data_IF_721792666611
#
_entry.id   IF_721792666611
#
_cell.length_a   1.000
_cell.length_b   1.000
_cell.length_c   1.000
_cell.angle_alpha   90.00
_cell.angle_beta   90.00
_cell.angle_gamma   90.00
#
_symmetry.space_group_name_H-M   'P 1'
#
loop_
_entity.id
_entity.type
_entity.pdbx_description
1 polymer ?
#
# COMPACT_ATOMS: atom_id res chain seq x y z
N UNK A 1 -31.62 29.95 -41.78
CA UNK A 1 -32.59 30.46 -41.45
C UNK A 1 -33.04 31.17 -39.90
N UNK A 2 -32.60 32.65 -40.02
CA UNK A 2 -33.36 32.93 -39.15
C UNK A 2 -34.85 33.68 -39.23
N UNK A 3 -35.18 34.04 -37.96
CA UNK A 3 -35.80 35.59 -37.85
C UNK A 3 -36.31 35.73 -36.56
N UNK A 4 -35.84 37.52 -36.25
CA UNK A 4 -35.94 38.24 -35.57
C UNK A 4 -36.17 38.59 -34.02
N UNK A 5 -35.69 39.59 -34.14
CA UNK A 5 -35.90 40.32 -32.29
C UNK A 5 -36.90 41.38 -32.69
N UNK A 6 -37.82 41.74 -31.52
CA UNK A 6 -38.83 42.67 -31.71
C UNK A 6 -38.64 43.70 -30.22
N UNK A 7 -38.17 44.86 -30.68
CA UNK A 7 -37.93 45.96 -29.92
C UNK A 7 -39.06 46.63 -29.86
N UNK A 8 -39.55 46.81 -28.06
CA UNK A 8 -40.56 47.20 -27.72
C UNK A 8 -40.29 48.58 -26.73
N UNK A 9 -40.20 49.57 -27.27
CA UNK A 9 -40.15 50.61 -26.49
C UNK A 9 -41.35 51.75 -26.21
N UNK A 10 -41.09 51.58 -24.82
CA UNK A 10 -42.72 52.49 -24.12
C UNK A 10 -41.88 53.89 -23.14
N UNK A 11 -42.43 54.33 -24.11
CA UNK A 11 -41.82 55.81 -23.27
C UNK A 11 -43.43 55.93 -22.14
N UNK A 12 -42.85 56.32 -21.03
CA UNK A 12 -43.57 56.25 -19.82
C UNK A 12 -43.30 57.54 -18.77
N UNK A 13 -43.36 58.83 -18.37
CA UNK A 13 -42.77 59.17 -17.53
C UNK A 13 -42.94 59.10 -16.23
N UNK A 14 -41.79 59.86 -15.63
CA UNK A 14 -41.47 59.51 -13.87
C UNK A 14 -42.17 60.86 -13.25
N UNK A 15 -42.98 60.15 -12.28
CA UNK A 15 -43.06 61.25 -10.79
C UNK A 15 -42.55 60.97 -10.24
N UNK A 16 -41.74 61.84 -9.71
CA UNK A 16 -40.33 62.27 -8.35
C UNK A 16 -41.54 62.36 -7.42
N UNK A 17 -40.91 61.54 -6.50
CA UNK A 17 -41.97 61.26 -4.98
C UNK A 17 -40.67 60.96 -3.74
N UNK A 18 -40.31 62.12 -3.08
CA UNK A 18 -39.19 62.01 -2.25
C UNK A 18 -39.52 61.05 -1.03
N UNK A 19 -38.75 60.63 -0.65
CA UNK A 19 -38.69 60.28 0.47
C UNK A 19 -37.30 59.52 1.41
N UNK A 20 -36.69 60.34 2.16
CA UNK A 20 -35.22 59.66 2.16
C UNK A 20 -35.57 58.94 4.19
N UNK A 21 -36.08 57.89 4.00
CA UNK A 21 -36.39 56.94 5.46
C UNK A 21 -36.33 55.46 4.95
N UNK A 22 -36.35 54.89 4.15
CA UNK A 22 -36.32 53.83 4.43
C UNK A 22 -35.25 52.69 3.57
N UNK A 23 -34.22 53.47 3.44
CA UNK A 23 -32.75 52.89 2.50
C UNK A 23 -32.08 52.70 4.19
N UNK A 24 -32.14 53.18 4.85
CA UNK A 24 -31.55 52.79 6.61
C UNK A 24 -31.98 51.70 6.89
N UNK A 25 -33.13 51.11 7.16
CA UNK A 25 -33.48 50.50 8.13
C UNK A 25 -33.11 48.66 7.40
N UNK A 26 -33.38 48.60 5.88
CA UNK A 26 -33.06 47.88 5.38
C UNK A 26 -31.93 46.78 5.69
N UNK A 27 -30.62 47.89 5.50
CA UNK A 27 -29.30 47.79 5.82
C UNK A 27 -29.03 47.21 7.28
N UNK A 28 -29.73 47.52 7.96
CA UNK A 28 -29.81 47.38 9.64
C UNK A 28 -29.54 45.39 9.94
N UNK A 29 -31.02 45.51 8.55
CA UNK A 29 -31.37 43.94 9.08
C UNK A 29 -30.34 43.11 8.01
N UNK A 30 -29.84 43.41 7.02
CA UNK A 30 -29.64 42.58 6.21
C UNK A 30 -27.87 42.08 6.51
N UNK A 31 -27.12 42.90 7.02
CA UNK A 31 -25.71 42.76 7.42
C UNK A 31 -25.54 41.80 8.83
N UNK A 32 -26.41 41.76 9.62
CA UNK A 32 -26.40 40.36 10.44
C UNK A 32 -26.86 39.20 10.22
N UNK A 33 -27.74 39.47 8.96
CA UNK A 33 -28.35 37.83 8.88
C UNK A 33 -27.39 37.16 7.42
N UNK A 34 -26.31 38.45 6.87
CA UNK A 34 -24.89 37.96 5.98
C UNK A 34 -23.98 37.44 6.23
N UNK A 35 -23.48 37.99 7.66
CA UNK A 35 -22.24 37.88 8.55
C UNK A 35 -22.86 36.09 9.03
N UNK A 36 -24.41 36.03 9.61
CA UNK A 36 -24.70 34.88 10.14
C UNK A 36 -24.60 33.96 8.73
N UNK A 37 -24.85 33.65 7.81
CA UNK A 37 -25.03 33.35 6.10
C UNK A 37 -23.54 32.47 6.08
N UNK A 38 -22.51 33.90 6.17
CA UNK A 38 -21.07 33.05 5.88
C UNK A 38 -20.74 32.74 6.93
N UNK A 39 -20.52 33.07 8.72
CA UNK A 39 -20.29 32.41 9.48
C UNK A 39 -21.06 30.56 9.29
N UNK A 40 -22.05 30.65 8.92
CA UNK A 40 -22.59 29.26 8.99
C UNK A 40 -21.79 28.44 7.86
N UNK A 41 -21.43 28.91 6.54
CA UNK A 41 -21.09 28.69 5.07
C UNK A 41 -19.83 28.15 5.69
N UNK A 42 -18.95 29.22 6.55
CA UNK A 42 -17.50 28.90 7.04
C UNK A 42 -17.45 27.50 8.12
N UNK A 43 -18.34 27.60 8.12
CA UNK A 43 -18.08 26.54 9.69
C UNK A 43 -18.45 24.74 8.89
N UNK A 44 -19.71 25.05 8.15
CA UNK A 44 -20.30 24.22 7.07
C UNK A 44 -18.70 23.72 6.29
N UNK A 45 -18.03 24.36 5.30
CA UNK A 45 -16.41 24.19 4.80
C UNK A 45 -15.65 23.98 5.77
N UNK A 46 -15.84 24.16 7.25
CA UNK A 46 -14.39 24.01 8.17
C UNK A 46 -15.13 22.14 8.60
N UNK A 47 -16.33 22.10 8.85
CA UNK A 47 -17.06 20.82 8.97
C UNK A 47 -16.67 19.92 7.77
N UNK A 48 -16.59 20.09 6.29
CA UNK A 48 -16.72 19.44 5.11
C UNK A 48 -15.04 19.52 4.92
N UNK A 49 -13.94 20.11 5.50
CA UNK A 49 -12.73 20.07 5.63
C UNK A 49 -12.72 19.35 6.25
N UNK A 50 -12.45 19.40 8.05
CA UNK A 50 -12.50 18.61 8.55
C UNK A 50 -13.14 16.96 8.66
N UNK A 51 -13.50 16.70 7.62
CA UNK A 51 -14.26 15.46 7.36
C UNK A 51 -13.05 14.97 6.50
N UNK A 52 -12.43 15.32 5.93
CA UNK A 52 -11.02 14.63 4.91
C UNK A 52 -9.91 14.46 5.40
N UNK A 53 -10.04 15.33 6.47
CA UNK A 53 -8.95 14.90 7.30
C UNK A 53 -8.91 13.54 8.63
N UNK A 54 -10.26 13.21 8.51
CA UNK A 54 -10.34 11.59 9.19
C UNK A 54 -9.92 10.59 8.19
N UNK A 55 -9.03 10.00 8.70
CA UNK A 55 -8.29 8.53 8.13
C UNK A 55 -8.64 8.07 6.64
N UNK A 56 -8.13 7.52 5.93
CA UNK A 56 -8.30 7.47 4.87
C UNK A 56 -9.44 5.99 4.95
N UNK A 57 -10.75 6.26 4.94
CA UNK A 57 -11.40 4.82 4.86
C UNK A 57 -11.65 4.75 3.90
N UNK A 58 -10.35 4.80 2.78
CA UNK A 58 -10.01 4.13 1.43
C UNK A 58 -9.31 3.66 1.70
N UNK A 59 -8.01 3.36 2.53
CA UNK A 59 -7.10 2.07 2.80
C UNK A 59 -7.97 0.70 1.99
N UNK A 60 -7.14 0.08 1.42
CA UNK A 60 -7.71 -1.45 1.11
C UNK A 60 -7.09 -2.17 1.69
N UNK A 61 -7.17 -3.64 2.79
CA UNK A 61 -6.68 -4.03 3.82
C UNK A 61 -6.79 -5.32 3.80
N UNK A 62 -5.61 -5.88 3.30
CA UNK A 62 -5.67 -7.80 2.90
C UNK A 62 -4.29 -8.59 2.90
N UNK A 63 -4.15 -9.28 2.21
CA UNK A 63 -3.02 -10.31 2.44
C UNK A 63 -2.22 -10.41 1.19
N UNK A 64 -1.18 -10.68 0.92
CA UNK A 64 -0.40 -11.45 0.21
C UNK A 64 -0.53 -12.92 0.20
N UNK A 65 -0.89 -13.24 -0.64
CA UNK A 65 -1.22 -15.25 -0.74
C UNK A 65 -1.23 -15.66 -2.24
N UNK A 66 -0.74 -16.68 -2.17
CA UNK A 66 -1.04 -17.55 -3.41
C UNK A 66 -1.46 -19.04 -3.43
N UNK A 67 -2.08 -19.01 -2.57
CA UNK A 67 -2.70 -20.50 -2.17
C UNK A 67 -4.04 -20.14 -2.70
N UNK A 68 -5.07 -19.31 -3.22
CA UNK A 68 -6.35 -19.18 -3.51
C UNK A 68 -5.83 -18.61 -5.12
N UNK A 69 -4.55 -18.92 -5.69
CA UNK A 69 -4.25 -18.97 -7.33
C UNK A 69 -4.17 -20.23 -7.61
N UNK A 70 -5.39 -21.05 -8.08
CA UNK A 70 -5.10 -22.06 -7.97
C UNK A 70 -6.65 -22.43 -9.81
N UNK A 71 -6.14 -23.11 -10.18
CA UNK A 71 -6.57 -23.62 -11.68
C UNK A 71 -8.25 -24.35 -11.59
N UNK A 72 -8.14 -24.95 -10.26
CA UNK A 72 -9.92 -25.37 -10.14
C UNK A 72 -10.35 -24.38 -9.21
N UNK A 73 -11.55 -24.13 -9.32
CA UNK A 73 -12.56 -22.89 -9.00
C UNK A 73 -12.80 -23.33 -6.95
N UNK A 74 -13.37 -24.16 -7.31
CA UNK A 74 -13.76 -24.92 -5.72
C UNK A 74 -12.39 -24.29 -4.92
N UNK A 75 -11.18 -25.03 -5.08
CA UNK A 75 -9.85 -25.02 -4.38
C UNK A 75 -9.51 -22.94 -3.85
N UNK A 76 -10.38 -22.30 -5.51
CA UNK A 76 -9.49 -20.50 -5.24
C UNK A 76 -10.83 -20.33 -4.13
N UNK A 77 -12.24 -20.41 -4.23
CA UNK A 77 -12.97 -20.12 -3.58
C UNK A 77 -12.82 -20.39 -2.14
N UNK A 78 -12.46 -21.11 -2.10
CA UNK A 78 -12.24 -21.78 -0.23
C UNK A 78 -11.25 -21.04 0.20
N UNK A 79 -9.77 -20.98 -0.44
CA UNK A 79 -9.08 -20.22 -0.02
C UNK A 79 -9.56 -18.77 0.49
N UNK A 80 -10.27 -18.22 -0.35
CA UNK A 80 -10.85 -16.81 -0.59
C UNK A 80 -11.74 -16.79 0.75
N UNK A 81 -12.58 -17.50 0.71
CA UNK A 81 -13.23 -17.59 1.96
C UNK A 81 -12.97 -17.47 3.10
N UNK A 82 -11.29 -17.75 3.62
CA UNK A 82 -10.66 -17.92 4.75
C UNK A 82 -10.09 -16.09 4.57
N UNK A 83 -10.03 -15.74 3.70
CA UNK A 83 -9.51 -14.26 3.78
C UNK A 83 -10.75 -13.42 3.70
N UNK A 84 -11.86 -14.01 3.29
CA UNK A 84 -13.06 -13.09 3.45
C UNK A 84 -13.44 -13.24 5.47
N UNK A 85 -13.52 -14.30 5.71
CA UNK A 85 -13.55 -15.01 7.10
C UNK A 85 -12.66 -14.07 7.98
N UNK A 86 -11.31 -13.80 7.86
CA UNK A 86 -10.46 -13.20 7.86
C UNK A 86 -10.96 -11.27 8.46
N UNK A 87 -11.76 -11.05 7.22
CA UNK A 87 -12.21 -9.53 7.08
C UNK A 87 -11.40 -8.52 6.17
N UNK A 88 -10.43 -9.73 5.36
CA UNK A 88 -9.61 -8.59 4.52
C UNK A 88 -10.86 -8.81 3.15
N UNK A 89 -10.19 -7.17 2.70
CA UNK A 89 -10.68 -6.62 1.30
C UNK A 89 -10.06 -7.06 0.12
N UNK A 90 -9.27 -7.36 -0.08
CA UNK A 90 -7.95 -7.38 -1.01
C UNK A 90 -6.87 -8.44 -0.66
N UNK A 91 -6.99 -9.19 -2.33
CA UNK A 91 -5.70 -10.64 -2.29
C UNK A 91 -4.64 -10.17 -3.15
N UNK A 92 -3.48 -9.93 -3.06
CA UNK A 92 -2.47 -10.03 -3.84
C UNK A 92 -1.87 -11.10 -4.18
N UNK A 93 -1.87 -11.68 -5.75
CA UNK A 93 -1.40 -12.79 -5.85
C UNK A 93 -0.20 -12.92 -7.17
N UNK A 94 0.12 -14.12 -7.29
CA UNK A 94 1.54 -13.78 -8.16
C UNK A 94 1.27 -14.00 -9.45
N UNK A 95 2.07 -13.23 -10.58
CA UNK A 95 1.98 -13.66 -11.81
C UNK A 95 3.61 -13.76 -12.56
N UNK A 96 3.50 -14.94 -12.55
CA UNK A 96 5.17 -15.31 -12.82
C UNK A 96 5.35 -15.70 -14.42
N UNK A 97 6.17 -14.49 -14.78
CA UNK A 97 6.62 -14.72 -16.36
C UNK A 97 7.64 -15.17 -16.48
N UNK A 98 7.92 -16.15 -17.40
CA UNK A 98 9.29 -16.23 -17.91
C UNK A 98 9.96 -16.30 -19.47
N UNK A 99 11.47 -16.47 -19.66
CA UNK A 99 12.07 -16.26 -20.58
C UNK A 99 11.26 -16.48 -22.00
N UNK A 100 10.78 -15.76 -22.65
CA UNK A 100 10.01 -16.07 -24.29
C UNK A 100 8.54 -16.13 -24.38
N UNK A 101 8.14 -15.71 -23.14
CA UNK A 101 6.80 -15.46 -22.74
C UNK A 101 5.97 -14.26 -23.25
N UNK A 102 5.17 -14.12 -23.98
CA UNK A 102 4.37 -12.89 -24.35
C UNK A 102 3.21 -13.28 -24.11
N UNK A 103 2.64 -14.16 -24.15
CA UNK A 103 0.95 -14.01 -23.29
C UNK A 103 0.47 -15.52 -22.17
N UNK A 104 -0.09 -15.00 -21.25
CA UNK A 104 -0.12 -15.85 -20.42
C UNK A 104 -0.26 -17.31 -20.55
N UNK A 105 0.44 -18.84 -19.89
CA UNK A 105 0.29 -19.64 -20.33
C UNK A 105 -1.49 -20.21 -19.61
N UNK A 106 -1.97 -21.26 -20.25
CA UNK A 106 -2.84 -21.62 -19.81
C UNK A 106 -3.50 -22.16 -18.55
N UNK A 107 -2.49 -22.77 -18.49
CA UNK A 107 -3.04 -22.85 -16.59
C UNK A 107 -2.80 -21.86 -15.51
N UNK A 108 -1.92 -20.92 -15.80
CA UNK A 108 -1.84 -20.04 -15.00
C UNK A 108 -2.54 -19.16 -15.16
N UNK A 109 -3.16 -18.39 -16.47
CA UNK A 109 -4.76 -17.59 -17.22
C UNK A 109 -5.55 -18.70 -16.08
N UNK A 110 -6.12 -19.93 -16.25
CA UNK A 110 -7.03 -20.14 -15.42
C UNK A 110 -7.17 -19.96 -14.08
N UNK A 111 -5.97 -20.16 -13.83
CA UNK A 111 -5.78 -19.88 -12.02
C UNK A 111 -6.13 -18.25 -11.46
N UNK A 112 -5.33 -17.30 -12.62
CA UNK A 112 -5.72 -15.71 -12.35
C UNK A 112 -7.57 -15.87 -12.72
N UNK A 113 -8.03 -16.24 -13.52
CA UNK A 113 -9.30 -15.75 -13.77
C UNK A 113 -10.38 -16.72 -12.77
N UNK A 114 -9.48 -17.89 -12.47
CA UNK A 114 -10.62 -18.22 -10.70
C UNK A 114 -10.60 -17.66 -9.85
N UNK A 115 -9.71 -17.33 -9.53
CA UNK A 115 -9.43 -16.22 -7.84
C UNK A 115 -10.17 -14.86 -8.27
N UNK A 116 -9.92 -14.05 -9.61
CA UNK A 116 -10.41 -13.23 -10.18
C UNK A 116 -12.19 -13.28 -10.05
N UNK A 117 -12.77 -14.66 -10.22
CA UNK A 117 -13.96 -14.61 -10.08
C UNK A 117 -14.61 -14.88 -8.83
N UNK A 118 -13.52 -15.49 -7.83
CA UNK A 118 -13.97 -15.87 -6.34
C UNK A 118 -13.51 -14.59 -5.65
N UNK A 119 -12.70 -13.84 -6.14
CA UNK A 119 -12.77 -12.12 -5.62
C UNK A 119 -13.78 -11.24 -6.12
N UNK A 120 -14.48 -11.62 -6.63
CA UNK A 120 -16.03 -10.80 -7.79
C UNK A 120 -16.84 -11.33 -7.11
N UNK A 121 -17.03 -12.35 -6.47
CA UNK A 121 -18.27 -12.85 -5.88
C UNK A 121 -18.01 -12.81 -4.15
N UNK A 122 -17.00 -12.57 -3.71
CA UNK A 122 -17.22 -12.73 -2.12
C UNK A 122 -17.06 -10.85 -2.35
N UNK A 123 -16.74 -9.92 -2.91
CA UNK A 123 -16.34 -8.69 -3.03
C UNK A 123 -14.78 -8.05 -2.62
N UNK A 124 -14.05 -9.49 -2.72
CA UNK A 124 -12.44 -8.83 -2.59
C UNK A 124 -11.77 -8.70 -3.89
N UNK A 125 -10.67 -7.54 -3.74
CA UNK A 125 -9.90 -7.35 -4.63
C UNK A 125 -9.19 -7.97 -5.25
N UNK A 126 -8.26 -8.07 -5.98
CA UNK A 126 -7.61 -8.95 -6.83
C UNK A 126 -6.79 -7.94 -7.05
N UNK A 127 -5.10 -8.11 -6.39
CA UNK A 127 -4.03 -7.40 -7.01
C UNK A 127 -2.92 -8.37 -7.86
N UNK A 128 -2.78 -8.21 -9.04
CA UNK A 128 -2.22 -9.09 -9.59
C UNK A 128 -0.21 -8.69 -9.69
N UNK A 129 0.69 -9.59 -8.93
CA UNK A 129 1.91 -9.05 -8.59
C UNK A 129 2.50 -9.65 -10.14
N UNK A 130 3.05 -9.08 -11.36
CA UNK A 130 3.47 -9.47 -12.51
C UNK A 130 5.20 -9.40 -11.79
N UNK A 131 5.76 -10.15 -12.22
CA UNK A 131 7.07 -10.38 -11.72
C UNK A 131 7.66 -11.70 -12.63
N UNK A 132 8.99 -11.13 -12.88
CA UNK A 132 9.70 -12.96 -13.26
C UNK A 132 10.37 -13.92 -11.61
N UNK A 133 10.64 -15.14 -12.02
CA UNK A 133 10.82 -16.34 -11.05
C UNK A 133 12.30 -15.92 -10.47
N UNK A 134 12.78 -15.51 -10.03
CA UNK A 134 14.13 -14.97 -9.09
C UNK A 134 15.12 -14.69 -10.50
N UNK A 135 16.17 -14.45 -9.63
CA UNK A 135 17.42 -13.55 -10.57
C UNK A 135 17.78 -14.59 -11.39
N UNK A 136 17.46 -15.59 -12.32
CA UNK A 136 18.17 -15.85 -13.07
C UNK A 136 17.22 -15.98 -14.54
N UNK A 137 15.60 -15.43 -14.36
CA UNK A 137 14.66 -14.72 -15.21
C UNK A 137 15.08 -13.53 -15.55
N UNK A 138 15.62 -12.63 -14.74
CA UNK A 138 15.56 -10.99 -15.02
C UNK A 138 15.31 -10.68 -16.72
N UNK A 139 14.53 -9.77 -16.54
CA UNK A 139 14.11 -9.39 -18.39
C UNK A 139 15.12 -8.23 -18.56
N UNK A 140 16.91 -8.10 -18.67
CA UNK A 140 17.48 -7.60 -19.07
C UNK A 140 17.96 -7.12 -20.05
N UNK A 141 17.28 -7.70 -21.59
CA UNK A 141 16.92 -7.69 -22.74
C UNK A 141 16.18 -6.10 -23.84
N UNK A 142 16.40 -5.81 -24.18
CA UNK A 142 15.09 -4.98 -25.11
C UNK A 142 14.21 -5.93 -25.38
N UNK A 143 14.61 -7.07 -25.86
CA UNK A 143 13.78 -8.04 -26.32
C UNK A 143 12.68 -8.28 -24.90
N UNK A 144 13.62 -8.76 -24.40
CA UNK A 144 13.53 -9.77 -23.01
C UNK A 144 11.89 -8.84 -22.38
N UNK A 145 12.38 -7.42 -21.71
CA UNK A 145 11.65 -6.38 -21.39
C UNK A 145 9.93 -6.04 -22.45
N UNK A 146 10.43 -6.41 -23.67
CA UNK A 146 9.11 -6.44 -24.54
C UNK A 146 8.38 -7.36 -24.35
N UNK A 147 8.65 -9.12 -24.62
CA UNK A 147 8.01 -9.83 -23.98
C UNK A 147 7.14 -10.10 -22.35
N UNK A 148 7.98 -9.90 -21.51
CA UNK A 148 7.36 -9.02 -20.48
C UNK A 148 6.43 -8.01 -20.39
N UNK A 149 6.65 -7.44 -20.95
CA UNK A 149 5.60 -6.00 -21.31
C UNK A 149 4.14 -6.17 -21.75
N UNK A 150 4.21 -7.34 -22.75
CA UNK A 150 3.30 -8.04 -23.71
C UNK A 150 2.84 -9.16 -22.75
N UNK A 151 3.50 -10.02 -21.92
CA UNK A 151 2.91 -10.74 -20.81
C UNK A 151 1.83 -10.27 -20.09
N UNK A 152 2.39 -9.03 -19.47
CA UNK A 152 1.62 -8.21 -18.70
C UNK A 152 0.34 -7.67 -19.41
N UNK A 153 0.16 -7.43 -20.41
CA UNK A 153 -0.85 -7.00 -21.03
C UNK A 153 -1.91 -7.70 -21.77
N UNK A 154 -1.23 -8.82 -21.70
CA UNK A 154 -2.66 -9.62 -21.90
C UNK A 154 -2.89 -10.39 -20.72
N UNK A 155 -2.52 -10.44 -19.28
CA UNK A 155 -3.18 -10.66 -18.25
C UNK A 155 -4.64 -9.50 -18.20
N UNK A 156 -3.71 -8.04 -18.53
CA UNK A 156 -5.48 -7.18 -18.29
C UNK A 156 -6.24 -7.25 -19.25
N UNK A 157 -5.78 -7.78 -20.52
CA UNK A 157 -6.67 -8.32 -21.08
C UNK A 157 -7.75 -9.43 -21.37
N UNK A 158 -7.13 -10.25 -20.70
CA UNK A 158 -8.15 -11.29 -20.70
C UNK A 158 -8.62 -11.92 -19.32
N UNK A 159 -8.19 -11.07 -18.36
CA UNK A 159 -8.90 -11.20 -16.68
C UNK A 159 -9.16 -9.23 -16.13
N UNK A 160 -10.53 -9.59 -16.72
CA UNK A 160 -10.77 -7.94 -16.73
C UNK A 160 -11.38 -7.95 -15.17
N UNK A 161 -11.55 -8.47 -14.63
CA UNK A 161 -11.46 -8.86 -12.59
C UNK A 161 -10.64 -8.11 -12.45
N UNK A 162 -9.19 -7.97 -12.59
CA UNK A 162 -7.80 -7.64 -11.79
C UNK A 162 -7.83 -6.59 -12.73
N UNK A 163 -7.73 -5.29 -11.81
CA UNK A 163 -7.13 -3.96 -11.74
C UNK A 163 -6.28 -2.92 -11.63
N UNK A 164 -5.69 -3.50 -10.22
CA UNK A 164 -4.59 -3.24 -9.94
C UNK A 164 -3.24 -4.27 -10.21
N UNK A 165 -2.21 -3.72 -10.55
CA UNK A 165 -1.31 -4.76 -10.88
C UNK A 165 0.35 -3.84 -10.01
N UNK A 166 1.07 -5.09 -9.69
CA UNK A 166 2.08 -4.85 -9.33
C UNK A 166 3.00 -5.01 -10.08
N UNK A 167 4.34 -4.23 -10.73
CA UNK A 167 5.68 -4.80 -11.51
C UNK A 167 6.61 -5.17 -10.75
N UNK A 168 6.69 -6.21 -11.13
CA UNK A 168 8.27 -6.57 -10.07
C UNK A 168 8.01 -7.37 -8.81
N UNK A 169 9.14 -7.93 -8.11
CA UNK A 169 9.23 -7.97 -6.71
C UNK A 169 10.55 -7.85 -6.31
N UNK A 170 11.12 -7.17 -5.08
CA UNK A 170 12.10 -6.76 -4.52
C UNK A 170 13.43 -6.56 -5.61
N UNK A 171 13.46 -5.77 -6.82
CA UNK A 171 14.21 -5.43 -7.77
C UNK A 171 15.61 -5.13 -7.12
N UNK A 172 15.59 -4.74 -6.46
CA UNK A 172 16.90 -4.14 -5.13
C UNK A 172 17.85 -5.46 -4.80
N UNK A 173 17.10 -6.58 -5.04
CA UNK A 173 17.89 -7.79 -4.20
C UNK A 173 18.38 -8.46 -4.82
N UNK A 174 19.27 -9.41 -4.91
CA UNK A 174 20.16 -10.47 -6.01
C UNK A 174 19.99 -11.28 -5.96
N UNK A 175 18.42 -11.71 -5.08
CA UNK A 175 17.74 -12.85 -5.13
C UNK A 175 16.75 -12.93 -6.50
N UNK A 176 16.08 -11.59 -6.82
CA UNK A 176 15.44 -11.72 -7.70
C UNK A 176 15.63 -10.83 -9.02
N UNK A 177 16.89 -10.35 -8.46
CA UNK A 177 17.13 -9.39 -9.85
C UNK A 177 18.77 -9.44 -10.15
N UNK A 178 19.40 -9.63 -11.22
CA UNK A 178 21.08 -9.40 -11.54
C UNK A 178 21.08 -8.80 -12.83
N UNK A 179 21.92 -8.02 -13.18
CA UNK A 179 23.19 -7.95 -12.27
C UNK A 179 22.43 -6.70 -10.79
N UNK A 180 22.94 -6.40 -10.09
CA UNK A 180 22.98 -5.56 -9.08
C UNK A 180 23.71 -4.26 -9.31
N UNK A 181 25.02 -4.60 -9.86
CA UNK A 181 26.37 -3.71 -9.94
C UNK A 181 26.74 -3.62 -11.48
N UNK A 182 27.34 -3.07 -12.22
CA UNK A 182 27.96 -2.69 -13.52
C UNK A 182 29.12 -2.43 -13.03
N UNK A 183 30.52 -3.01 -13.63
CA UNK A 183 31.66 -2.99 -13.69
C UNK A 183 32.08 -1.89 -13.00
N UNK A 184 31.65 -0.66 -13.07
CA UNK A 184 32.24 0.45 -12.07
C UNK A 184 31.34 1.10 -10.91
N UNK A 185 30.50 0.04 -10.40
CA UNK A 185 30.11 -0.12 -8.89
C UNK A 185 28.54 0.86 -9.23
N UNK A 186 27.87 1.40 -10.78
CA UNK A 186 26.85 1.88 -10.74
C UNK A 186 25.32 0.56 -10.62
N UNK A 187 24.59 1.63 -9.79
CA UNK A 187 23.57 0.65 -9.69
C UNK A 187 22.48 0.62 -11.43
N UNK A 188 22.86 -0.93 -12.26
CA UNK A 188 22.66 -1.16 -13.01
C UNK A 188 20.72 -1.94 -13.03
N UNK A 189 20.78 -2.32 -11.74
CA UNK A 189 19.38 -3.02 -11.13
C UNK A 189 18.33 -1.80 -11.45
N UNK A 190 18.59 -0.89 -10.39
CA UNK A 190 17.43 0.40 -10.98
C UNK A 190 17.09 0.87 -12.05
N UNK A 191 18.56 0.81 -13.11
CA UNK A 191 18.30 1.29 -14.56
C UNK A 191 17.06 0.41 -15.07
N UNK A 192 17.63 -0.69 -15.07
CA UNK A 192 16.96 -2.26 -16.17
C UNK A 192 15.73 -2.15 -15.77
N UNK A 193 15.25 -2.11 -14.49
CA UNK A 193 14.01 -2.03 -13.81
C UNK A 193 12.76 -1.10 -14.11
N UNK A 194 13.80 0.20 -14.06
CA UNK A 194 12.75 1.29 -14.52
C UNK A 194 12.47 1.59 -16.02
N UNK A 195 13.43 0.75 -16.92
CA UNK A 195 12.86 0.70 -18.19
C UNK A 195 12.15 -0.42 -18.82
N UNK A 196 12.16 -1.33 -17.56
CA UNK A 196 11.04 -2.47 -17.72
C UNK A 196 9.52 -1.73 -17.18
N UNK A 197 9.59 -1.53 -16.13
CA UNK A 197 8.19 -0.40 -15.45
C UNK A 197 7.49 0.04 -16.88
N UNK A 198 8.36 1.57 -17.26
CA UNK A 198 8.28 2.20 -17.90
C UNK A 198 7.55 1.28 -19.36
N UNK A 199 8.35 0.66 -19.91
CA UNK A 199 7.65 -0.15 -21.07
C UNK A 199 6.51 -1.38 -20.71
N UNK A 200 6.63 -1.89 -19.64
CA UNK A 200 5.43 -2.48 -18.75
C UNK A 200 3.97 -1.51 -19.02
N UNK A 201 4.07 -0.39 -18.00
CA UNK A 201 3.36 0.61 -18.00
C UNK A 201 2.48 0.81 -19.02
N UNK A 202 3.59 1.44 -20.39
CA UNK A 202 2.93 1.26 -21.77
C UNK A 202 1.96 0.41 -22.21
N UNK A 203 2.10 -0.89 -21.98
CA UNK A 203 2.05 -1.66 -22.49
C UNK A 203 0.35 -2.23 -21.81
N UNK A 204 0.19 -2.03 -20.44
CA UNK A 204 -0.96 -2.23 -19.72
C UNK A 204 -1.56 -1.30 -20.24
N UNK A 205 -1.09 0.09 -20.01
CA UNK A 205 -2.22 1.51 -20.25
C UNK A 205 -2.90 1.16 -21.36
N UNK A 206 -2.11 0.85 -22.60
CA UNK A 206 -2.73 0.78 -23.89
C UNK A 206 -3.50 -0.59 -24.24
N UNK A 207 -3.47 -1.60 -22.84
CA UNK A 207 -4.57 -2.57 -23.04
C UNK A 207 -5.60 -2.16 -22.33
N UNK A 208 -5.69 -1.40 -21.19
CA UNK A 208 -6.86 -0.90 -20.39
C UNK A 208 -6.41 0.41 -19.74
N UNK A 209 -6.77 1.71 -19.97
CA UNK A 209 -6.21 3.04 -19.42
C UNK A 209 -6.81 3.20 -17.80
N UNK A 210 -7.36 2.51 -17.72
CA UNK A 210 -8.11 2.29 -16.58
C UNK A 210 -7.87 1.36 -14.68
N UNK A 211 -6.91 0.31 -15.59
CA UNK A 211 -6.05 -0.53 -14.75
C UNK A 211 -4.95 0.31 -14.18
N UNK A 212 -4.56 0.15 -12.66
CA UNK A 212 -4.00 0.89 -11.85
C UNK A 212 -2.61 0.11 -11.72
N UNK A 213 -1.39 0.83 -12.12
CA UNK A 213 0.18 0.36 -11.97
C UNK A 213 1.09 0.37 -11.11
N UNK A 214 1.46 -0.01 -10.18
CA UNK A 214 2.30 -0.15 -9.06
C UNK A 214 3.96 -0.53 -9.38
N UNK A 215 4.72 0.21 -9.20
CA UNK A 215 5.89 0.56 -9.31
C UNK A 215 6.28 -0.16 -8.07
N UNK A 216 8.11 -0.51 -7.87
CA UNK A 216 8.54 -0.90 -6.82
C UNK A 216 9.07 -2.03 -6.02
N UNK A 217 7.88 -2.56 -5.26
CA UNK A 217 8.19 -3.87 -4.77
C UNK A 217 9.00 -3.88 -4.16
N UNK A 218 9.99 -3.07 -3.97
CA UNK A 218 11.29 -2.90 -2.89
C UNK A 218 11.01 -3.75 -1.37
N UNK A 219 12.08 -4.27 -1.57
CA UNK A 219 12.86 -4.58 0.13
C UNK A 219 13.46 -3.44 0.95
N UNK A 220 13.08 -3.30 2.31
CA UNK A 220 13.29 -2.43 3.03
C UNK A 220 14.83 -2.55 3.47
N UNK A 221 15.69 -3.64 2.72
CA UNK A 221 17.32 -3.25 2.95
C UNK A 221 17.99 -3.47 1.89
N UNK A 222 19.28 -3.50 1.79
CA UNK A 222 20.32 -3.19 0.88
C UNK A 222 21.54 -3.26 1.41
N UNK A 223 22.83 -3.37 0.95
CA UNK A 223 24.21 -3.29 1.24
C UNK A 223 24.72 -1.89 0.80
N UNK A 224 24.38 -1.46 -0.80
CA UNK A 224 24.73 -0.45 -1.74
C UNK A 224 26.17 -1.15 -2.03
N UNK A 225 27.04 -2.40 -1.83
CA UNK A 225 28.34 -2.28 -1.92
C UNK A 225 28.21 -3.71 -3.19
N UNK A 226 29.00 -3.88 -4.03
CA UNK A 226 29.65 -4.51 -5.04
C UNK A 226 30.29 -5.58 -4.15
N UNK A 227 30.32 -7.08 -4.69
CA UNK A 227 31.35 -7.60 -4.63
C UNK A 227 30.89 -8.38 -3.20
N UNK A 228 30.07 -8.57 -2.69
CA UNK A 228 29.75 -8.75 -0.78
C UNK A 228 29.55 -10.50 -0.97
N UNK A 229 28.92 -10.83 -2.12
CA UNK A 229 28.33 -12.29 -2.37
C UNK A 229 26.64 -11.94 -1.88
N UNK A 230 26.41 -10.65 -1.22
CA UNK A 230 24.79 -10.34 -1.28
C UNK A 230 25.12 -8.55 -2.01
N UNK A 231 24.81 -9.14 -3.09
CA UNK A 231 24.91 -7.34 -3.86
C UNK A 231 23.55 -7.19 -4.38
N UNK A 232 23.08 -5.96 -3.50
CA UNK A 232 21.96 -5.60 -3.11
C UNK A 232 21.62 -3.83 -3.08
N UNK A 233 20.50 -3.49 -3.29
CA UNK A 233 20.78 -1.70 -3.51
C UNK A 233 19.62 -1.82 -2.04
N UNK A 234 19.76 -0.75 -1.04
CA UNK A 234 19.00 -0.16 0.01
C UNK A 234 17.87 0.38 -0.96
N UNK A 235 16.66 0.60 -0.84
CA UNK A 235 15.50 1.03 -1.06
C UNK A 235 15.64 2.72 -1.23
N UNK A 236 16.42 3.74 -0.40
CA UNK A 236 16.76 5.11 -0.80
C UNK A 236 17.65 5.15 -1.87
N UNK A 237 18.93 4.23 -1.82
CA UNK A 237 19.84 4.46 -3.47
C UNK A 237 18.93 3.66 -4.44
N UNK A 238 18.03 3.04 -4.02
CA UNK A 238 17.34 2.31 -5.47
C UNK A 238 16.04 3.51 -6.40
N UNK A 239 15.45 3.96 -4.85
CA UNK A 239 14.69 5.08 -5.65
C UNK A 239 15.15 6.15 -6.55
N UNK A 240 16.65 6.95 -5.71
CA UNK A 240 17.12 7.86 -6.32
C UNK A 240 17.77 7.43 -7.47
N UNK A 241 18.12 6.28 -8.02
CA UNK A 241 18.75 5.59 -8.97
C UNK A 241 17.66 5.53 -9.82
N UNK A 242 16.25 4.85 -9.29
CA UNK A 242 15.05 5.15 -9.99
C UNK A 242 14.70 6.38 -10.99
N UNK A 243 15.07 7.25 -10.13
CA UNK A 243 14.47 9.04 -10.83
C UNK A 243 15.61 9.42 -11.53
N UNK A 244 17.21 8.80 -11.03
CA UNK A 244 18.36 9.55 -12.01
C UNK A 244 17.75 9.12 -13.44
N UNK A 245 17.51 7.36 -13.61
CA UNK A 245 16.84 6.65 -14.71
C UNK A 245 15.66 7.41 -15.50
N UNK A 246 14.70 7.65 -14.52
CA UNK A 246 13.84 8.23 -15.30
C UNK A 246 13.86 9.46 -15.90
N UNK A 247 14.52 10.61 -15.46
CA UNK A 247 14.80 11.68 -15.97
C UNK A 247 15.88 11.41 -17.47
N UNK A 248 16.76 10.80 -17.22
CA UNK A 248 17.47 10.82 -18.30
C UNK A 248 16.23 9.95 -19.72
N UNK A 249 15.45 9.41 -19.47
CA UNK A 249 14.79 8.61 -20.47
C UNK A 249 14.03 9.84 -21.11
N UNK A 250 14.27 11.24 -20.23
CA UNK A 250 13.19 12.45 -20.98
C UNK A 250 11.33 11.69 -21.39
N UNK A 251 10.82 11.09 -20.76
CA UNK A 251 9.56 10.93 -20.86
C UNK A 251 8.40 11.91 -20.20
N UNK A 252 7.38 12.28 -21.48
CA UNK A 252 6.50 12.73 -21.06
C UNK A 252 4.87 12.63 -20.52
N UNK A 253 5.51 11.25 -19.98
CA UNK A 253 4.41 10.60 -19.22
C UNK A 253 4.94 9.52 -18.35
N UNK A 254 4.11 9.18 -17.44
CA UNK A 254 4.59 8.81 -15.62
C UNK A 254 5.03 6.96 -16.82
N UNK A 255 5.79 6.44 -15.27
CA UNK A 255 6.21 4.93 -15.08
C UNK A 255 5.10 3.88 -14.19
N UNK A 256 4.71 4.70 -13.19
CA UNK A 256 3.61 3.94 -12.18
C UNK A 256 2.69 4.86 -12.01
N UNK A 257 1.19 4.65 -11.31
CA UNK A 257 0.60 5.08 -10.89
C UNK A 257 0.43 4.95 -9.07
N UNK A 258 1.26 4.31 -8.86
CA UNK A 258 1.67 3.70 -6.72
C UNK A 258 2.88 3.51 -7.18
N UNK A 259 3.38 3.04 -5.60
CA UNK A 259 4.70 2.53 -5.49
C UNK A 259 4.31 1.31 -4.51
N UNK A 260 4.70 0.41 -4.45
CA UNK A 260 5.20 -0.68 -3.14
C UNK A 260 6.13 -0.92 -3.24
N UNK A 261 6.47 -1.05 -1.42
CA UNK A 261 7.45 -1.65 -0.96
C UNK A 261 7.24 -2.39 0.24
N UNK A 262 8.23 -3.24 0.66
CA UNK A 262 7.72 -4.31 1.71
C UNK A 262 8.13 -3.15 3.48
N UNK A 263 8.00 -3.23 3.86
CA UNK A 263 8.08 -2.23 4.77
C UNK A 263 8.33 -3.27 6.36
N UNK A 264 9.06 -4.63 6.19
CA UNK A 264 9.77 -5.36 7.18
C UNK A 264 10.10 -4.93 8.39
N UNK A 265 9.91 -5.19 9.59
CA UNK A 265 11.13 -5.42 10.43
C UNK A 265 12.69 -5.81 10.33
N UNK A 266 13.39 -5.48 11.25
CA UNK A 266 14.64 -6.22 10.64
C UNK A 266 14.55 -7.90 10.90
N UNK A 267 13.54 -8.13 11.77
CA UNK A 267 13.08 -9.18 11.99
C UNK A 267 11.71 -9.20 13.01
N UNK A 268 10.93 -10.73 13.25
CA UNK A 268 9.46 -10.96 13.99
C UNK A 268 9.85 -10.18 15.37
N UNK A 269 10.72 -9.97 15.80
CA UNK A 269 10.40 -9.12 17.32
C UNK A 269 10.82 -7.41 17.31
N UNK A 270 10.91 -6.58 16.12
CA UNK A 270 10.51 -5.50 15.83
C UNK A 270 9.80 -4.77 15.23
N UNK A 271 9.08 -4.22 16.54
CA UNK A 271 8.19 -3.39 16.35
C UNK A 271 7.73 -2.68 15.40
N UNK A 272 6.59 -2.07 14.65
CA UNK A 272 6.26 -1.74 13.58
C UNK A 272 6.76 -0.01 13.73
N UNK A 273 6.92 0.51 14.55
CA UNK A 273 6.88 2.00 15.23
C UNK A 273 8.70 2.09 15.02
N UNK A 274 9.58 1.03 15.33
CA UNK A 274 11.00 1.08 14.75
C UNK A 274 11.05 1.79 13.37
N UNK A 275 11.82 3.33 13.62
CA UNK A 275 12.31 3.94 12.76
C UNK A 275 14.17 3.76 12.32
N UNK A 276 14.10 4.21 10.92
CA UNK A 276 15.71 3.90 11.14
C UNK A 276 16.34 5.53 10.24
N UNK A 277 16.14 6.43 11.34
CA UNK A 277 16.58 7.91 11.38
C UNK A 277 17.69 7.69 10.08
N UNK A 278 18.70 6.84 10.52
CA UNK A 278 20.20 7.69 9.92
C UNK A 278 20.71 6.34 9.20
N UNK A 279 19.99 5.55 8.46
CA UNK A 279 20.26 4.73 7.95
C UNK A 279 19.51 4.57 6.64
N UNK A 280 19.74 3.70 5.39
CA UNK A 280 19.29 3.37 4.09
C UNK A 280 18.19 2.45 4.07
N UNK A 281 17.84 2.02 5.46
CA UNK A 281 16.41 0.96 5.16
C UNK A 281 14.97 2.33 5.61
N UNK A 282 14.19 1.01 5.14
CA UNK A 282 12.89 1.72 5.23
C UNK A 282 11.90 0.95 5.85
N UNK A 283 11.47 1.03 6.79
CA UNK A 283 10.47 0.30 7.54
C UNK A 283 9.12 1.49 7.35
N UNK A 284 8.13 0.89 8.87
CA UNK A 284 6.89 1.40 8.16
C UNK A 284 6.79 2.80 8.87
N UNK A 285 7.83 3.14 9.88
CA UNK A 285 8.04 3.98 10.59
C UNK A 285 8.67 5.36 9.71
N UNK A 286 9.23 4.47 8.53
CA UNK A 286 9.82 5.79 7.82
C UNK A 286 8.98 6.41 6.78
N UNK A 287 7.72 6.33 6.87
CA UNK A 287 6.82 7.37 5.92
C UNK A 287 7.45 8.19 5.11
N UNK A 288 7.63 9.46 6.14
CA UNK A 288 8.11 10.71 5.52
C UNK A 288 9.34 11.17 4.62
N UNK A 289 10.70 9.62 5.38
CA UNK A 289 11.37 9.91 4.62
C UNK A 289 11.40 9.42 3.23
N UNK A 290 10.52 7.80 3.14
CA UNK A 290 9.95 7.36 1.67
C UNK A 290 9.38 8.99 1.14
N UNK A 291 8.81 9.25 1.19
CA UNK A 291 7.49 9.94 0.59
C UNK A 291 8.78 11.71 0.34
N UNK A 292 9.90 11.81 1.14
CA UNK A 292 10.81 12.66 0.96
C UNK A 292 11.72 12.32 0.12
N UNK A 293 12.17 11.10 -0.58
CA UNK A 293 12.72 10.37 -1.27
C UNK A 293 12.44 9.97 -2.81
N UNK A 294 10.84 10.13 -2.70
CA UNK A 294 10.15 10.14 -4.04
C UNK A 294 9.92 11.40 -4.61
N UNK A 295 9.38 12.27 -3.58
CA UNK A 295 9.67 13.61 -4.06
C UNK A 295 11.05 14.47 -4.96
N UNK A 296 12.14 14.31 -4.05
CA UNK A 296 13.51 14.00 -4.75
C UNK A 296 13.71 13.60 -6.36
N UNK A 297 13.38 11.93 -6.02
CA UNK A 297 13.12 11.66 -7.35
C UNK A 297 12.71 11.54 -8.66
N UNK A 298 10.71 12.62 -8.16
CA UNK A 298 9.93 12.25 -9.79
C UNK A 298 9.48 13.57 -9.61
N UNK A 299 9.23 14.66 -8.20
CA UNK A 299 8.61 16.00 -8.76
C UNK A 299 9.28 16.93 -9.41
N UNK A 300 8.29 17.39 -10.18
CA UNK A 300 8.99 18.37 -11.00
C UNK A 300 8.49 17.67 -12.38
N UNK A 301 8.43 16.37 -12.72
CA UNK A 301 8.52 15.56 -14.04
C UNK A 301 7.34 15.29 -14.29
N UNK A 302 6.65 14.53 -15.06
CA UNK A 302 5.07 13.75 -15.45
C UNK A 302 4.90 13.05 -14.27
N UNK A 303 5.84 12.24 -13.56
CA UNK A 303 6.01 11.44 -12.69
C UNK A 303 5.88 11.73 -11.57
N UNK A 304 4.00 11.64 -10.91
CA UNK A 304 4.14 11.68 -9.55
C UNK A 304 5.13 11.77 -8.57
N UNK A 305 5.94 12.51 -7.56
CA UNK A 305 6.50 11.68 -6.81
C UNK A 305 6.52 11.86 -5.08
N UNK A 306 6.66 12.76 -4.64
CA UNK A 306 6.14 12.97 -3.20
C UNK A 306 4.45 12.75 -3.11
N UNK A 307 3.33 13.03 -3.80
CA UNK A 307 2.04 12.91 -3.92
C UNK A 307 1.90 11.15 -4.48
N UNK A 308 2.59 10.32 -4.51
CA UNK A 308 2.45 9.03 -5.34
C UNK A 308 1.88 8.18 -4.22
N UNK A 309 0.66 7.39 -4.72
CA UNK A 309 -0.07 6.42 -3.66
C UNK A 309 1.12 5.38 -3.38
N UNK A 310 1.09 5.13 -2.01
CA UNK A 310 1.82 4.07 -1.57
C UNK A 310 1.40 2.90 -1.03
N UNK A 311 1.45 1.55 -1.21
CA UNK A 311 1.56 0.50 -1.37
C UNK A 311 2.03 -0.80 -0.41
N UNK A 312 1.80 -0.58 1.02
CA UNK A 312 2.23 -2.11 1.80
C UNK A 312 2.20 -3.32 1.23
N UNK A 313 2.81 -3.63 0.48
CA UNK A 313 2.36 -4.86 -0.60
C UNK A 313 2.59 -6.03 0.10
N UNK A 314 3.83 -6.15 1.23
CA UNK A 314 3.75 -7.23 2.09
C UNK A 314 4.40 -6.46 3.46
N UNK A 315 3.58 -7.08 4.68
CA UNK A 315 4.12 -7.01 5.87
C UNK A 315 3.94 -8.28 7.00
N UNK A 316 5.06 -8.35 7.35
CA UNK A 316 4.87 -10.16 8.32
C UNK A 316 5.64 -10.17 9.64
N UNK A 317 5.05 -10.58 10.21
CA UNK A 317 5.36 -10.97 11.86
C UNK A 317 5.46 -12.59 12.04
N UNK A 318 6.41 -13.22 12.59
CA UNK A 318 6.31 -14.51 12.58
C UNK A 318 5.80 -14.81 14.11
N UNK A 319 4.77 -15.45 14.03
CA UNK A 319 4.76 -16.21 16.06
C UNK A 319 4.90 -17.74 15.75
N UNK A 320 5.14 -17.62 17.34
CA UNK A 320 5.72 -19.21 17.87
C UNK A 320 4.56 -20.15 17.63
N UNK A 321 4.85 -21.19 17.00
CA UNK A 321 3.97 -22.53 16.77
C UNK A 321 3.75 -23.24 18.07
N UNK A 322 2.28 -23.00 18.41
CA UNK A 322 2.52 -23.60 19.62
C UNK A 322 2.23 -25.36 19.44
N UNK A 323 2.73 -26.18 20.45
CA UNK A 323 2.80 -27.38 20.35
C UNK A 323 2.02 -28.42 19.73
N UNK A 324 0.64 -28.20 19.85
CA UNK A 324 -0.65 -29.14 19.64
C UNK A 324 -0.28 -28.84 18.19
N UNK A 325 0.09 -27.94 17.67
CA UNK A 325 0.55 -27.58 15.98
C UNK A 325 1.87 -27.82 15.19
N UNK A 326 2.93 -28.24 16.09
CA UNK A 326 3.85 -28.14 15.47
C UNK A 326 4.20 -29.28 14.15
N UNK A 327 3.00 -30.44 14.44
CA UNK A 327 3.08 -31.72 13.69
C UNK A 327 2.47 -31.05 12.03
N UNK A 328 2.40 -30.03 11.91
CA UNK A 328 1.80 -29.86 10.62
C UNK A 328 3.28 -28.58 9.86
N UNK A 329 3.74 -28.38 10.90
CA UNK A 329 4.90 -28.00 10.34
C UNK A 329 6.47 -28.68 10.01
N UNK A 330 7.46 -28.06 8.74
CA UNK A 330 8.51 -28.82 8.70
C UNK A 330 9.67 -27.91 8.81
N UNK A 331 11.18 -28.54 8.60
CA UNK A 331 12.22 -27.80 9.05
C UNK A 331 12.48 -27.01 9.86
N UNK A 332 13.77 -26.29 10.33
CA UNK A 332 13.93 -25.81 11.02
C UNK A 332 13.95 -24.21 11.17
N UNK A 333 13.24 -23.39 12.31
CA UNK A 333 13.35 -22.07 12.34
C UNK A 333 14.96 -21.50 12.40
N UNK A 334 15.23 -20.48 11.68
CA UNK A 334 16.43 -19.76 11.59
C UNK A 334 15.96 -18.82 12.90
N UNK A 335 17.53 -18.29 13.62
CA UNK A 335 17.58 -17.87 14.25
C UNK A 335 17.59 -16.26 14.36
N UNK A 336 17.32 -16.24 13.26
CA UNK A 336 17.14 -14.19 12.63
C UNK A 336 15.87 -14.43 12.94
N UNK A 337 14.70 -14.88 12.67
CA UNK A 337 13.73 -14.99 13.15
C UNK A 337 13.04 -14.28 14.07
N UNK A 338 13.20 -14.39 15.22
CA UNK A 338 13.09 -14.12 16.22
C UNK A 338 11.27 -13.94 16.47
N UNK A 339 10.70 -15.10 16.45
CA UNK A 339 9.27 -15.10 16.32
C UNK A 339 8.29 -14.52 17.69
N UNK A 340 7.67 -14.39 17.51
CA UNK A 340 6.99 -13.38 18.93
C UNK A 340 5.58 -14.15 19.43
N UNK A 341 5.14 -14.06 20.31
CA UNK A 341 3.94 -14.82 20.47
C UNK A 341 2.66 -14.53 20.20
N UNK A 342 1.53 -15.03 19.78
CA UNK A 342 0.14 -14.57 18.94
C UNK A 342 -0.08 -13.02 19.59
N UNK A 343 -0.25 -13.09 21.11
CA UNK A 343 -0.58 -11.39 21.11
C UNK A 343 0.36 -10.65 20.87
N UNK A 344 1.96 -10.47 20.79
CA UNK A 344 2.62 -9.48 20.36
C UNK A 344 2.23 -9.74 18.98
N UNK A 345 2.18 -10.78 18.02
CA UNK A 345 1.73 -10.85 16.81
C UNK A 345 0.49 -9.60 16.36
N UNK A 346 -0.25 -10.00 17.23
CA UNK A 346 -1.49 -9.38 17.03
C UNK A 346 -1.47 -8.09 17.02
N UNK A 347 -0.60 -7.50 18.21
CA UNK A 347 -0.87 -5.89 18.80
C UNK A 347 0.94 -5.16 17.54
N UNK A 348 1.27 -6.07 16.55
CA UNK A 348 2.20 -5.36 15.94
C UNK A 348 1.07 -5.36 14.42
N UNK A 349 0.66 -6.18 14.72
CA UNK A 349 -0.49 -5.79 13.39
C UNK A 349 -1.78 -4.98 13.27
N UNK A 350 -2.10 -4.70 14.45
CA UNK A 350 -2.95 -3.61 14.97
C UNK A 350 -2.17 -2.30 14.56
N UNK A 351 -1.03 -2.22 15.39
CA UNK A 351 -0.51 -1.14 15.33
C UNK A 351 0.02 -0.50 13.64
N UNK A 352 0.37 -1.88 12.96
CA UNK A 352 1.00 -1.23 11.67
C UNK A 352 -0.21 -1.02 10.86
N UNK A 353 -1.56 -1.40 11.38
CA UNK A 353 -2.52 -0.98 9.98
C UNK A 353 -2.91 0.15 10.89
N UNK A 354 -3.00 0.80 11.76
CA UNK A 354 -3.57 2.61 12.09
C UNK A 354 -2.21 3.33 11.95
N UNK A 355 -0.84 2.65 11.97
CA UNK A 355 -0.09 3.85 11.55
C UNK A 355 0.13 4.04 9.76
N UNK A 356 -0.42 2.73 9.31
CA UNK A 356 -0.80 3.09 7.85
C UNK A 356 -1.86 3.60 7.05
N UNK A 357 -3.02 3.31 8.02
CA UNK A 357 -4.36 4.42 7.87
C UNK A 357 -3.90 5.63 8.56
N UNK A 358 -3.05 6.50 8.87
CA UNK A 358 -2.73 7.60 9.41
C UNK A 358 -1.74 8.07 8.01
N UNK A 359 -1.19 7.51 7.50
CA UNK A 359 -0.08 8.33 6.43
C UNK A 359 -1.00 8.39 5.07
N UNK A 360 -0.57 9.76 4.62
CA UNK A 360 -1.84 10.48 4.10
C UNK A 360 -2.04 9.89 2.75
N UNK A 361 -0.44 9.34 1.98
CA UNK A 361 -0.77 8.89 0.57
C UNK A 361 -0.74 7.36 0.76
N UNK A 362 -1.08 6.61 1.94
CA UNK A 362 -1.40 5.35 1.54
C UNK A 362 -2.49 4.85 1.45
N UNK A 363 -2.34 3.48 0.57
CA UNK A 363 -4.12 3.49 -0.63
C UNK A 363 -3.42 1.66 -0.13
N UNK A 364 -2.56 1.37 0.56
CA UNK A 364 -2.98 -0.55 1.27
C UNK A 364 -1.83 -0.68 1.72
N UNK A 365 -2.29 -1.83 2.47
CA UNK A 365 -1.78 -2.42 3.20
C UNK A 365 -1.65 -4.11 3.40
N UNK A 366 -1.17 -4.85 2.94
CA UNK A 366 -1.18 -6.61 2.87
C UNK A 366 -0.77 -7.37 3.69
N UNK A 367 -0.76 -8.05 4.71
CA UNK A 367 -0.34 -8.76 5.64
C UNK A 367 0.42 -9.94 4.68
N UNK A 368 1.34 -10.69 5.26
CA UNK A 368 2.17 -11.39 4.41
C UNK A 368 2.00 -12.87 5.65
N UNK A 369 0.91 -13.54 5.41
CA UNK A 369 0.07 -14.35 4.43
C UNK A 369 -1.29 -14.25 5.39
N UNK A 370 -2.09 -15.20 4.86
CA UNK A 370 -3.70 -15.47 5.29
C UNK A 370 -3.48 -16.53 5.59
N UNK A 371 -2.59 -18.04 5.65
CA UNK A 371 -1.91 -19.14 6.17
C UNK A 371 -0.85 -18.72 6.26
N UNK A 372 -0.38 -19.20 7.30
CA UNK A 372 1.24 -19.85 7.52
C UNK A 372 1.34 -20.89 6.52
N UNK A 373 3.11 -20.60 6.07
CA UNK A 373 3.29 -21.53 5.46
C UNK A 373 3.82 -22.69 6.63
N UNK A 374 4.19 -23.98 6.08
CA UNK A 374 4.03 -25.05 6.58
C UNK A 374 5.87 -25.20 7.06
N UNK A 375 6.48 -24.74 6.59
CA UNK A 375 7.87 -24.90 6.26
C UNK A 375 8.36 -23.87 7.66
N UNK A 376 8.94 -23.83 8.45
CA UNK A 376 9.76 -23.24 9.31
C UNK A 376 11.13 -22.42 8.38
N UNK A 377 11.88 -22.26 7.55
CA UNK A 377 12.71 -20.99 7.07
C UNK A 377 11.67 -20.46 6.50
N UNK A 378 10.64 -20.42 6.06
CA UNK A 378 9.63 -19.61 5.64
C UNK A 378 8.97 -18.97 7.01
N UNK A 379 7.37 -18.30 6.26
CA UNK A 379 6.56 -17.14 7.05
C UNK A 379 5.58 -17.72 7.88
N UNK A 380 5.60 -18.35 9.12
CA UNK A 380 4.41 -18.38 10.00
C UNK A 380 3.95 -17.03 10.44
N UNK A 381 3.71 -16.02 9.50
CA UNK A 381 2.70 -14.53 9.76
C UNK A 381 1.97 -14.43 9.29
N UNK A 382 1.16 -15.44 8.64
CA UNK A 382 -0.69 -15.91 8.22
C UNK A 382 -1.15 -15.43 9.86
N UNK A 383 -2.43 -15.58 9.69
CA UNK A 383 -3.69 -15.13 10.92
C UNK A 383 -4.47 -16.42 11.08
N UNK A 384 -4.11 -17.72 9.76
CA UNK A 384 -4.53 -18.91 10.58
C UNK A 384 -2.88 -19.97 10.27
N UNK A 385 -3.35 -20.94 10.97
CA UNK A 385 -2.35 -21.76 10.98
C UNK A 385 -2.30 -22.56 9.61
N UNK A 386 -1.16 -23.70 9.51
CA UNK A 386 -1.14 -24.07 8.17
C UNK A 386 -2.67 -25.22 8.13
N UNK A 387 -3.27 -25.52 8.82
CA UNK A 387 -4.33 -26.70 9.26
C UNK A 387 -5.85 -26.13 8.72
N UNK A 388 -5.50 -25.03 8.52
CA UNK A 388 -6.88 -23.86 7.99
C UNK A 388 -7.51 -23.18 9.78
N UNK A 389 -6.87 -23.80 10.67
CA UNK A 389 -7.67 -23.53 12.30
C UNK A 389 -7.15 -21.84 12.40
N UNK A 390 -8.00 -20.68 13.24
CA UNK A 390 -7.66 -19.61 13.45
C UNK A 390 -6.57 -19.40 14.40
N UNK A 391 -5.68 -18.44 14.22
CA UNK A 391 -4.66 -18.07 15.31
C UNK A 391 -5.56 -17.33 16.29
N UNK A 392 -5.48 -16.81 17.37
CA UNK A 392 -6.13 -15.63 17.90
C UNK A 392 -5.93 -14.20 17.37
N UNK A 393 -4.77 -14.49 16.96
CA UNK A 393 -4.29 -13.08 16.11
C UNK A 393 -5.66 -12.81 15.11
N UNK A 394 -6.35 -13.36 14.71
CA UNK A 394 -7.41 -12.86 13.53
C UNK A 394 -8.23 -12.15 13.84
N UNK A 395 -8.95 -12.20 15.05
CA UNK A 395 -9.59 -11.67 15.76
C UNK A 395 -9.52 -10.25 16.05
N UNK A 396 -8.23 -9.87 16.12
CA UNK A 396 -7.70 -8.62 16.58
C UNK A 396 -7.71 -7.58 15.38
N UNK A 397 -7.36 -8.38 14.50
CA UNK A 397 -7.13 -7.78 13.03
C UNK A 397 -7.64 -7.93 11.98
N UNK A 398 -9.26 -8.55 12.24
CA UNK A 398 -10.00 -8.67 11.91
C UNK A 398 -11.29 -7.08 12.51
N UNK A 399 -10.85 -6.78 13.52
CA UNK A 399 -11.64 -5.82 14.34
C UNK A 399 -10.89 -4.68 14.20
N UNK A 400 -9.74 -4.44 14.13
CA UNK A 400 -8.81 -3.54 14.14
C UNK A 400 -9.33 -2.61 12.23
N UNK A 401 -9.27 -3.84 11.24
CA UNK A 401 -9.77 -3.62 10.13
C UNK A 401 -11.31 -3.20 10.02
N UNK A 402 -11.98 -3.24 10.65
CA UNK A 402 -13.52 -2.83 10.97
C UNK A 402 -13.26 -1.72 11.67
N UNK A 403 -12.82 -0.94 12.34
CA UNK A 403 -12.47 0.01 13.50
C UNK A 403 -11.72 1.06 12.33
N UNK A 404 -10.55 0.92 11.59
CA UNK A 404 -10.07 1.70 10.49
C UNK A 404 -11.36 1.85 9.21
N UNK A 405 -12.44 0.95 8.64
CA UNK A 405 -13.13 1.41 8.10
C UNK A 405 -14.24 2.25 8.38
N UNK A 406 -14.54 2.33 9.69
CA UNK A 406 -15.07 3.04 10.78
C UNK A 406 -14.69 4.30 11.10
N UNK A 407 -13.94 4.93 10.48
CA UNK A 407 -13.24 5.83 11.31
C UNK A 407 -13.01 5.66 12.38
N UNK A 408 -13.30 4.59 13.33
CA UNK A 408 -13.14 4.96 14.73
C UNK A 408 -11.95 4.73 15.83
N UNK A 409 -11.01 5.39 14.86
CA UNK A 409 -9.66 5.34 15.48
C UNK A 409 -9.16 6.93 14.95
N UNK A 410 -7.94 7.15 15.83
CA UNK A 410 -7.52 8.60 16.12
C UNK A 410 -5.97 8.45 15.58
N UNK A 411 -5.54 9.22 14.75
CA UNK A 411 -4.36 9.57 14.33
C UNK A 411 -3.22 9.87 15.09
N UNK A 412 -2.19 9.48 16.08
CA UNK A 412 -1.67 10.35 16.52
C UNK A 412 -1.07 11.40 16.09
N UNK A 413 -1.45 12.82 16.20
CA UNK A 413 -0.66 14.04 15.37
C UNK A 413 1.25 13.39 15.67
N UNK A 414 1.75 13.72 14.72
CA UNK A 414 3.10 13.73 14.53
C UNK A 414 3.56 14.21 15.72
N UNK A 415 4.62 14.11 16.40
CA UNK A 415 5.55 15.52 17.29
C UNK A 415 5.75 16.61 16.49
N UNK A 416 5.20 17.74 16.29
CA UNK A 416 5.57 18.60 15.96
C UNK A 416 6.87 19.37 16.10
N UNK A 417 8.13 18.89 14.99
CA UNK A 417 9.19 20.02 15.06
C UNK A 417 10.51 19.34 15.89
N UNK A 418 10.52 18.42 16.53
CA UNK A 418 12.01 17.86 16.81
C UNK A 418 12.28 16.52 16.10
N UNK A 419 13.29 16.22 15.43
CA UNK A 419 13.46 14.75 14.45
C UNK A 419 13.98 13.58 15.72
N UNK A 420 13.33 13.54 16.39
CA UNK A 420 13.41 12.54 18.04
C UNK A 420 12.06 12.17 18.57
N UNK A 421 10.94 12.18 17.58
CA UNK A 421 9.79 12.10 18.49
C UNK A 421 9.69 10.22 17.98
N UNK A 422 10.41 9.69 18.87
CA UNK A 422 9.63 8.39 18.93
C UNK A 422 8.39 8.23 19.87
N UNK A 423 7.76 7.05 18.77
CA UNK A 423 6.60 6.46 19.71
C UNK A 423 7.35 6.07 20.78
N UNK A 424 7.14 6.21 21.90
CA UNK A 424 7.54 5.29 23.29
C UNK A 424 6.42 3.53 23.00
N UNK A 425 7.44 2.37 22.79
CA UNK A 425 6.53 1.59 23.13
C UNK A 425 6.41 1.09 24.57
N UNK A 426 4.88 0.38 24.29
CA UNK A 426 5.28 -0.78 25.79
C UNK A 426 6.52 -1.35 26.36
N UNK A 427 6.66 -1.22 27.20
CA UNK A 427 8.36 -2.13 27.69
C UNK A 427 7.84 -3.40 27.53
N UNK A 428 9.03 -3.75 27.67
CA UNK A 428 9.05 -5.49 28.41
C UNK A 428 7.90 -5.72 29.53
N UNK A 429 7.95 -5.17 30.21
CA UNK A 429 6.79 -5.58 31.34
C UNK A 429 5.44 -4.96 31.33
N UNK A 430 5.40 -3.89 29.90
CA UNK A 430 3.75 -3.96 29.68
C UNK A 430 3.58 -4.87 28.57
N UNK A 431 4.28 -5.83 28.09
CA UNK A 431 4.09 -6.94 27.17
C UNK A 431 4.02 -8.06 28.17
N UNK A 432 4.60 -7.91 29.21
CA UNK A 432 4.26 -9.54 29.74
C UNK A 432 3.22 -9.25 30.10
N UNK A 433 2.80 -7.92 30.83
CA UNK A 433 1.09 -7.37 31.81
C UNK A 433 0.16 -7.95 30.61
N UNK A 434 0.18 -7.94 29.37
CA UNK A 434 -0.96 -7.99 28.09
C UNK A 434 -1.12 -9.41 28.20
N UNK A 435 -0.29 -10.16 28.06
CA UNK A 435 -0.09 -12.14 28.19
C UNK A 435 -1.08 -12.32 29.66
N UNK A 436 -1.20 -11.51 30.45
CA UNK A 436 -2.07 -11.76 31.64
C UNK A 436 -3.03 -11.73 31.88
N UNK A 437 -3.66 -10.57 30.51
CA UNK A 437 -5.06 -10.02 30.46
C UNK A 437 -6.23 -11.38 30.04
N UNK A 438 -7.13 -11.52 30.90
CA UNK A 438 -8.01 -12.56 30.32
C UNK A 438 -8.98 -12.32 29.04
N UNK A 439 -9.27 -13.03 28.49
CA UNK A 439 -9.89 -13.10 27.14
C UNK A 439 -11.29 -12.59 27.38
N UNK A 440 -11.47 -11.23 27.09
CA UNK A 440 -12.76 -10.21 27.56
C UNK A 440 -12.54 -8.89 28.02
N UNK A 441 -12.31 -8.57 27.29
CA UNK A 441 -12.93 -6.65 27.31
C UNK A 441 -11.59 -5.86 28.01
N UNK A 442 -10.45 -6.10 26.77
CA UNK A 442 -9.43 -4.57 27.81
C UNK A 442 -9.00 -3.64 26.77
N UNK A 443 -9.26 -2.61 26.94
CA UNK A 443 -9.15 -1.17 26.35
C UNK A 443 -7.38 -1.38 26.22
N UNK A 444 -6.61 -0.78 25.33
CA UNK A 444 -5.74 -0.55 25.38
C UNK A 444 -4.81 0.62 26.09
N UNK A 445 -4.16 0.66 26.98
CA UNK A 445 -3.66 2.32 27.21
C UNK A 445 -2.60 2.35 26.84
N UNK A 446 -2.17 3.38 25.92
CA UNK A 446 -1.20 4.51 25.39
C UNK A 446 -1.26 4.77 26.72
N UNK A 447 0.04 4.60 27.19
CA UNK A 447 0.71 5.85 28.19
C UNK A 447 1.63 6.59 27.40
N UNK A 448 1.23 7.44 27.03
CA UNK A 448 1.88 9.08 26.95
C UNK A 448 3.61 9.11 28.25
N UNK A 449 4.66 8.88 27.52
CA UNK A 449 5.54 9.38 28.04
C UNK A 449 6.02 10.85 28.43
N UNK A 450 4.98 11.44 28.63
CA UNK A 450 5.36 12.74 28.60
C UNK A 450 4.78 13.47 29.97
N UNK A 451 5.57 13.21 31.35
CA UNK A 451 6.01 13.37 32.65
C UNK A 451 6.50 12.88 33.51
N UNK A 452 7.52 13.71 33.54
CA UNK A 452 8.39 12.69 34.75
C UNK A 452 9.93 13.46 34.07
#
# INVERSE_FOLDING_TARGET
MFPYAVLLTLSGSVPTLAAPGFLLATRAILLPRLRSLIAFLCALAALVLATQALASGRMYMGAAEDEGRNSDPAVAMAKMQLAKAAGFDTIRVSAIWEPGQTAVPADQLAALQAIGAAGDFLGIRIVASVMNFGSKTTPLTAAARTQFARFAADIVKRVPGIREYIVGNEPNLNRYWLPQFGPNGEDVAATSYTQLLARTYDAMKAADRNVFIIGGSLAPRGIDRPGTGRDTHSPTAFIADMGTTYRAMKRNRPIMDGLSIHPYGENSSTPPTFAHLSGTSLGLADYDKLVGLLGKAFDGTPQLGSKLPIVYDEYGVDSQIPDGKRRFYGGREPATTKPVSEGVQAAYYRTALEMAACQPTVRGFLIFHVTDENDYNRWQSGVYYVDGTPKSTRAFVKQTMSEIRAGAFECAEPPVGTGTGGWSLATPADIAAADKIPTGLGGWILVNASSG
#
